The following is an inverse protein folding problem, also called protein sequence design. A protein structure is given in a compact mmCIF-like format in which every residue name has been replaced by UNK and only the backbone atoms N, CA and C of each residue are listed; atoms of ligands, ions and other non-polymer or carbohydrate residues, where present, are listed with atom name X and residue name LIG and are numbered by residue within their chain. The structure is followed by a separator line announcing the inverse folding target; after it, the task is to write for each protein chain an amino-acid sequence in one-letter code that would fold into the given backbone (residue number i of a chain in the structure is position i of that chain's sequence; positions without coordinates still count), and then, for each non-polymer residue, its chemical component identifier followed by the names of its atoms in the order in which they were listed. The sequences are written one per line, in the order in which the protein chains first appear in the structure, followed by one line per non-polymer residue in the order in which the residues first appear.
data_IF_022145847676
#
_entry.id   IF_022145847676
#
_cell.length_a   1.000
_cell.length_b   1.000
_cell.length_c   1.000
_cell.angle_alpha   90.00
_cell.angle_beta   90.00
_cell.angle_gamma   90.00
#
_symmetry.space_group_name_H-M   'P 1'
#
loop_
_entity.id
_entity.type
_entity.pdbx_description
1 polymer ?
#
# COMPACT_ATOMS: atom_id res chain seq x y z
N UNK A 1 20.44 9.96 34.49
CA UNK A 1 20.39 9.15 32.99
C UNK A 1 18.71 8.96 32.74
N UNK A 2 18.37 10.40 32.08
CA UNK A 2 16.91 10.07 31.72
C UNK A 2 16.65 8.89 30.40
N UNK A 3 15.60 8.44 30.91
CA UNK A 3 14.62 7.91 30.34
C UNK A 3 14.68 7.93 28.63
N UNK A 4 15.32 7.54 27.91
CA UNK A 4 14.74 7.91 26.24
C UNK A 4 13.44 7.67 25.90
N UNK A 5 12.78 7.05 26.68
CA UNK A 5 11.42 6.57 26.38
C UNK A 5 10.15 7.44 27.24
N UNK A 6 9.63 8.50 26.11
CA UNK A 6 8.46 9.32 27.07
C UNK A 6 7.28 8.32 27.59
N UNK A 7 6.69 8.39 28.92
CA UNK A 7 5.76 7.91 29.38
C UNK A 7 4.81 8.62 29.92
N UNK A 8 3.37 8.63 29.58
CA UNK A 8 2.23 9.20 29.58
C UNK A 8 1.52 8.75 30.76
N UNK A 9 0.77 9.17 31.52
CA UNK A 9 -0.08 8.69 32.64
C UNK A 9 -1.64 9.43 32.08
N UNK A 10 -2.29 8.98 31.51
CA UNK A 10 -3.46 9.23 31.22
C UNK A 10 -4.92 9.21 32.12
N UNK A 11 -4.79 8.21 33.27
CA UNK A 11 -5.48 8.03 34.18
C UNK A 11 -5.80 8.80 34.84
N UNK A 12 -7.68 9.12 35.23
CA UNK A 12 -8.33 10.30 35.93
C UNK A 12 -8.37 11.64 35.09
N UNK A 13 -7.60 11.67 33.60
CA UNK A 13 -7.88 12.75 32.84
C UNK A 13 -9.00 12.43 31.58
N UNK A 14 -9.57 13.72 31.42
CA UNK A 14 -10.88 13.70 30.79
C UNK A 14 -9.76 13.48 28.95
N UNK A 15 -10.25 12.31 28.31
CA UNK A 15 -9.72 12.11 26.95
C UNK A 15 -10.24 13.14 26.09
N UNK A 16 -9.83 13.87 25.78
CA UNK A 16 -10.92 14.99 24.45
C UNK A 16 -9.48 15.20 23.35
N UNK A 17 -10.09 15.22 22.53
CA UNK A 17 -9.61 15.56 21.26
C UNK A 17 -8.25 15.92 21.17
N UNK A 18 -8.55 17.10 21.73
CA UNK A 18 -7.01 18.56 21.59
C UNK A 18 -5.98 17.92 22.77
N UNK A 19 -6.28 16.96 24.09
CA UNK A 19 -5.37 15.99 24.75
C UNK A 19 -4.57 15.00 23.65
N UNK A 20 -5.40 14.54 22.79
CA UNK A 20 -4.76 13.99 21.99
C UNK A 20 -3.92 14.29 21.42
N UNK A 21 -4.05 15.28 20.83
CA UNK A 21 -3.46 16.10 19.72
C UNK A 21 -2.25 16.57 20.12
N UNK A 22 -2.18 17.14 21.50
CA UNK A 22 -0.80 17.66 21.92
C UNK A 22 -0.10 16.57 22.34
N UNK A 23 -1.09 15.32 23.10
CA UNK A 23 0.42 14.44 24.17
C UNK A 23 0.65 13.07 23.13
N UNK A 24 -0.19 12.97 22.05
CA UNK A 24 0.07 12.07 21.19
C UNK A 24 0.31 12.47 19.47
N UNK A 25 1.04 13.53 19.23
CA UNK A 25 1.49 14.25 18.04
C UNK A 25 2.16 13.14 17.41
N UNK A 26 1.27 12.74 15.77
CA UNK A 26 2.48 12.36 15.19
C UNK A 26 3.29 13.13 14.42
N UNK A 27 4.25 12.62 14.24
CA UNK A 27 5.36 13.18 13.64
C UNK A 27 4.93 14.59 12.42
N UNK A 28 5.27 15.15 12.61
CA UNK A 28 4.86 16.64 11.48
C UNK A 28 5.87 16.07 10.05
N UNK A 29 4.80 15.58 9.50
CA UNK A 29 5.97 15.08 7.86
C UNK A 29 5.02 16.67 6.89
N UNK A 30 6.37 16.81 6.44
CA UNK A 30 6.24 18.41 5.41
C UNK A 30 6.29 17.62 4.23
N UNK A 31 4.79 17.03 3.80
CA UNK A 31 4.46 16.62 2.32
C UNK A 31 4.74 17.45 1.58
N UNK A 32 4.76 18.79 1.45
CA UNK A 32 4.46 19.67 0.32
C UNK A 32 6.04 19.88 -0.06
N UNK A 33 7.45 19.85 0.69
CA UNK A 33 8.33 19.76 -0.07
C UNK A 33 8.45 18.68 -0.67
N UNK A 34 8.34 17.16 -0.49
CA UNK A 34 8.38 15.75 -0.68
C UNK A 34 7.81 16.12 -2.29
N UNK A 35 6.23 16.37 -2.35
CA UNK A 35 5.93 16.78 -3.25
C UNK A 35 6.53 17.79 -4.48
N UNK A 36 6.75 18.78 -4.09
CA UNK A 36 7.83 20.03 -5.31
C UNK A 36 9.05 19.00 -5.83
N UNK A 37 9.60 18.75 -4.59
CA UNK A 37 11.03 17.58 -5.18
C UNK A 37 10.66 16.30 -6.39
N UNK A 38 9.49 16.13 -6.33
CA UNK A 38 9.01 15.07 -7.27
C UNK A 38 8.66 14.89 -8.81
N UNK A 39 7.89 16.53 -8.79
CA UNK A 39 6.80 17.21 -9.48
C UNK A 39 7.79 16.84 -11.17
N UNK A 40 8.91 17.22 -11.57
CA UNK A 40 9.92 17.35 -12.29
C UNK A 40 10.24 16.08 -12.95
N UNK A 41 10.23 15.11 -12.06
CA UNK A 41 10.46 13.38 -12.64
C UNK A 41 8.83 12.82 -13.25
N UNK A 42 7.67 13.29 -12.44
CA UNK A 42 6.77 12.84 -12.83
C UNK A 42 6.52 13.41 -14.47
N UNK A 43 6.73 14.52 -14.75
CA UNK A 43 6.63 15.37 -16.16
C UNK A 43 7.62 14.52 -17.13
N UNK A 44 8.60 14.22 -16.53
CA UNK A 44 9.35 13.68 -17.18
C UNK A 44 9.06 11.82 -17.65
N UNK A 45 8.46 11.29 -16.73
CA UNK A 45 7.87 10.26 -16.66
C UNK A 45 6.72 10.08 -17.86
N UNK A 46 5.84 11.17 -17.73
CA UNK A 46 4.82 11.29 -18.77
C UNK A 46 4.94 11.92 -20.10
N UNK A 47 6.10 12.28 -20.04
CA UNK A 47 6.65 12.33 -21.61
C UNK A 47 7.50 11.52 -22.00
N UNK A 48 8.07 10.59 -21.63
CA UNK A 48 9.09 10.18 -21.73
C UNK A 48 8.82 8.13 -21.64
N UNK A 49 7.98 8.28 -20.71
CA UNK A 49 7.33 6.92 -20.32
C UNK A 49 8.87 6.02 -19.66
N UNK A 50 8.75 4.71 -20.17
CA UNK A 50 9.34 3.74 -19.43
C UNK A 50 11.21 3.74 -19.71
N UNK A 51 11.72 4.98 -20.62
CA UNK A 51 12.60 5.53 -20.56
C UNK A 51 13.66 6.09 -19.04
N UNK A 52 12.62 6.86 -19.02
CA UNK A 52 12.49 7.60 -17.81
C UNK A 52 13.13 7.17 -16.46
N UNK A 53 11.98 5.74 -16.13
CA UNK A 53 12.14 4.67 -15.24
C UNK A 53 13.62 4.13 -15.29
N UNK A 54 13.84 3.86 -16.45
CA UNK A 54 15.37 3.02 -16.10
C UNK A 54 16.36 4.12 -15.85
N UNK A 55 16.63 5.50 -16.55
CA UNK A 55 17.44 6.29 -16.13
C UNK A 55 17.55 6.52 -14.64
N UNK A 56 16.01 6.31 -13.79
CA UNK A 56 16.13 6.92 -12.49
C UNK A 56 16.48 5.55 -11.54
N UNK A 57 15.98 4.58 -12.02
CA UNK A 57 16.57 3.18 -11.16
C UNK A 57 17.68 3.18 -11.49
N UNK A 58 18.93 3.71 -12.69
CA UNK A 58 20.16 3.00 -12.73
C UNK A 58 20.59 4.67 -11.59
N UNK A 59 20.15 5.82 -11.67
CA UNK A 59 20.64 6.93 -11.00
C UNK A 59 20.18 6.75 -9.29
N UNK A 60 19.28 6.24 -9.08
CA UNK A 60 18.71 5.75 -7.70
C UNK A 60 19.14 4.46 -7.15
N UNK A 61 18.94 3.51 -7.63
CA UNK A 61 19.32 2.52 -7.20
C UNK A 61 20.33 1.44 -8.09
N UNK A 62 20.82 2.25 -8.89
CA UNK A 62 22.34 1.63 -9.66
C UNK A 62 22.15 0.30 -10.38
N UNK A 63 21.15 0.09 -10.49
CA UNK A 63 20.30 -1.19 -11.80
C UNK A 63 19.88 -0.56 -13.18
N UNK A 64 20.47 -1.97 -13.85
CA UNK A 64 19.24 -1.67 -15.39
C UNK A 64 18.27 -2.54 -14.89
N UNK A 65 17.11 -1.71 -15.00
CA UNK A 65 15.96 -2.66 -14.97
C UNK A 65 15.15 -3.46 -16.39
N UNK A 66 15.94 -2.76 -16.96
CA UNK A 66 15.16 -3.91 -18.93
C UNK A 66 15.80 -5.01 -18.57
N UNK A 67 14.60 -5.81 -18.63
CA UNK A 67 13.13 -5.18 -18.57
C UNK A 67 12.15 -5.11 -17.98
N UNK A 68 11.64 -4.02 -18.09
CA UNK A 68 10.93 -3.71 -16.47
C UNK A 68 10.04 -4.43 -16.05
N UNK A 69 9.15 -5.51 -16.72
CA UNK A 69 8.30 -6.92 -16.86
C UNK A 69 9.17 -7.65 -15.96
N UNK A 70 9.16 -8.49 -14.97
CA UNK A 70 9.80 -9.42 -14.66
C UNK A 70 9.26 -10.88 -15.13
N UNK A 71 9.82 -11.33 -16.18
CA UNK A 71 10.21 -12.49 -17.10
C UNK A 71 9.16 -13.90 -15.80
N UNK A 72 8.24 -14.44 -16.78
CA UNK A 72 7.59 -15.69 -16.22
C UNK A 72 8.48 -16.50 -16.13
N UNK A 73 9.98 -16.78 -16.36
CA UNK A 73 10.94 -17.70 -15.67
C UNK A 73 11.35 -17.34 -14.86
N UNK A 74 11.70 -16.08 -14.57
CA UNK A 74 11.88 -15.60 -13.14
C UNK A 74 11.09 -15.74 -12.08
N UNK A 75 9.97 -15.66 -12.41
CA UNK A 75 8.90 -15.66 -11.46
C UNK A 75 9.18 -17.40 -10.61
N UNK A 76 8.97 -18.18 -11.99
CA UNK A 76 8.96 -19.54 -11.44
C UNK A 76 10.22 -20.23 -10.76
N UNK A 77 11.25 -19.68 -11.52
CA UNK A 77 12.56 -19.65 -10.46
C UNK A 77 12.64 -19.41 -8.93
N UNK A 78 12.04 -18.09 -9.08
CA UNK A 78 11.82 -17.75 -7.51
C UNK A 78 11.20 -18.44 -6.47
N UNK A 79 9.74 -18.91 -7.32
CA UNK A 79 8.92 -19.76 -6.75
C UNK A 79 9.48 -21.37 -6.25
N UNK A 80 10.11 -21.85 -6.96
CA UNK A 80 10.89 -23.32 -7.33
C UNK A 80 11.83 -22.99 -6.15
N UNK A 81 12.55 -21.84 -6.00
CA UNK A 81 13.31 -21.40 -5.10
C UNK A 81 13.20 -21.09 -3.50
N UNK A 82 12.16 -20.69 -3.27
CA UNK A 82 11.66 -20.37 -2.56
C UNK A 82 12.09 -21.86 -0.66
N UNK A 83 12.01 -21.54 0.41
CA UNK A 83 12.11 -22.56 1.30
C UNK A 83 11.06 -22.82 1.69
N UNK A 84 10.60 -23.87 1.97
CA UNK A 84 9.53 -24.90 1.82
C UNK A 84 8.43 -24.38 2.78
N UNK A 85 9.14 -24.35 4.09
CA UNK A 85 8.39 -23.81 5.43
C UNK A 85 7.93 -21.82 5.23
N UNK A 86 8.77 -21.41 4.47
CA UNK A 86 8.14 -19.80 4.19
C UNK A 86 7.38 -19.83 3.37
N UNK A 87 6.81 -20.54 2.40
CA UNK A 87 6.12 -20.93 1.33
C UNK A 87 4.65 -21.33 1.89
N UNK A 88 4.71 -22.04 2.54
CA UNK A 88 3.79 -22.46 3.35
C UNK A 88 3.13 -21.14 4.14
N UNK A 89 4.11 -20.73 5.07
CA UNK A 89 3.32 -19.78 5.23
C UNK A 89 3.41 -18.77 4.53
N UNK A 90 3.40 -18.62 3.80
CA UNK A 90 2.92 -17.19 2.41
C UNK A 90 1.63 -17.94 2.05
N UNK A 91 1.59 -18.99 1.69
CA UNK A 91 0.69 -19.57 1.11
C UNK A 91 -0.31 -19.60 2.30
N UNK A 92 -0.37 -20.02 3.81
CA UNK A 92 -1.75 -19.81 4.68
C UNK A 92 -1.77 -18.14 4.59
N UNK A 93 -0.92 -17.08 4.90
CA UNK A 93 -1.26 -15.86 4.85
C UNK A 93 -2.22 -15.20 3.71
N UNK A 94 -1.86 -15.86 2.38
CA UNK A 94 -2.76 -15.59 1.30
C UNK A 94 -3.94 -16.18 1.48
N UNK A 95 -4.36 -17.54 1.94
CA UNK A 95 -5.33 -18.21 2.16
C UNK A 95 -6.35 -17.26 3.16
N UNK A 96 -5.99 -17.09 3.93
CA UNK A 96 -6.38 -16.24 5.51
C UNK A 96 -7.07 -14.34 5.13
N UNK A 97 -6.14 -13.64 4.39
CA UNK A 97 -6.79 -12.12 3.63
C UNK A 97 -7.41 -12.67 2.64
N UNK A 98 -7.52 -13.98 2.02
CA UNK A 98 -8.81 -13.88 0.67
C UNK A 98 -10.16 -13.99 1.89
N UNK A 99 -10.01 -15.31 2.39
CA UNK A 99 -11.34 -15.27 3.30
C UNK A 99 -11.43 -13.96 3.93
N UNK A 100 -11.39 -13.26 4.80
CA UNK A 100 -11.61 -11.89 5.39
C UNK A 100 -11.82 -10.95 4.40
N UNK A 101 -11.43 -10.73 3.00
CA UNK A 101 -11.09 -10.02 1.74
C UNK A 101 -13.06 -10.29 0.82
N UNK A 102 -13.11 -11.96 1.14
CA UNK A 102 -14.37 -12.34 0.47
C UNK A 102 -15.72 -11.82 1.89
N UNK A 103 -15.37 -11.97 3.25
CA UNK A 103 -15.95 -12.13 3.73
C UNK A 103 -16.78 -10.87 3.85
N UNK A 104 -15.85 -9.68 3.40
CA UNK A 104 -16.17 -8.01 3.15
C UNK A 104 -16.69 -7.29 1.73
N UNK A 105 -16.70 -8.42 1.27
CA UNK A 105 -17.16 -7.97 -0.31
C UNK A 105 -18.71 -7.88 -0.25
N UNK A 106 -18.31 -6.09 -0.70
CA UNK A 106 -20.01 -5.47 -0.48
C UNK A 106 -20.99 -6.67 -1.82
N UNK A 107 -22.23 -6.88 -1.47
CA UNK A 107 -23.27 -6.99 -2.25
C UNK A 107 -24.29 -6.13 -3.09
N UNK A 108 -24.52 -6.67 -4.22
CA UNK A 108 -25.37 -5.12 -4.55
C UNK A 108 -27.00 -5.34 -3.73
N UNK A 109 -27.88 -4.17 -3.88
CA UNK A 109 -28.56 -4.11 -3.30
C UNK A 109 -30.19 -3.15 -3.96
N UNK A 110 -30.80 -3.62 -3.72
CA UNK A 110 -32.39 -3.52 -4.13
C UNK A 110 -33.01 -2.78 -3.15
N UNK A 111 -34.14 -1.97 -2.82
CA UNK A 111 -35.10 -1.42 -2.03
C UNK A 111 -35.90 -0.74 -3.03
N UNK A 112 -37.13 -1.54 -3.04
CA UNK A 112 -38.64 -1.06 -2.84
C UNK A 112 -39.05 -0.32 -2.32
N UNK A 113 -39.61 1.30 -3.06
CA UNK A 113 -40.11 2.14 -2.19
C UNK A 113 -41.62 2.52 -2.06
N UNK A 114 -42.04 1.62 -3.44
CA UNK A 114 -43.33 2.16 -4.22
C UNK A 114 -44.12 1.65 -5.36
N UNK A 115 -44.99 1.45 -5.64
CA UNK A 115 -45.44 0.78 -6.96
C UNK A 115 -44.56 1.41 -8.02
N UNK A 116 -43.35 0.94 -8.74
CA UNK A 116 -42.62 1.50 -9.68
C UNK A 116 -41.66 1.80 -9.58
N UNK A 117 -41.82 2.04 -8.02
CA UNK A 117 -40.51 3.43 -7.32
C UNK A 117 -39.45 2.14 -6.79
N UNK A 118 -38.30 1.66 -7.46
CA UNK A 118 -37.05 0.79 -6.92
C UNK A 118 -35.50 2.03 -7.01
N UNK A 119 -35.17 1.70 -5.84
CA UNK A 119 -33.64 2.31 -5.95
C UNK A 119 -32.49 0.74 -5.89
N UNK A 120 -31.61 1.09 -6.26
CA UNK A 120 -30.63 -0.11 -6.50
C UNK A 120 -29.21 0.29 -6.60
N UNK A 121 -28.47 0.15 -5.69
CA UNK A 121 -26.93 0.03 -5.55
C UNK A 121 -26.64 -1.25 -6.06
N UNK A 122 -25.28 -0.99 -6.95
CA UNK A 122 -24.47 -1.93 -7.75
C UNK A 122 -23.26 -1.47 -7.76
N UNK A 123 -22.38 -2.55 -6.97
CA UNK A 123 -20.96 -2.38 -6.39
C UNK A 123 -19.94 -3.09 -7.95
N UNK A 124 -19.34 -2.34 -8.72
CA UNK A 124 -18.56 -2.51 -9.59
C UNK A 124 -16.84 -2.37 -9.22
N UNK A 125 -16.65 -3.37 -9.63
CA UNK A 125 -14.85 -3.30 -9.37
C UNK A 125 -14.30 -2.36 -10.60
N UNK A 126 -13.08 -1.72 -10.21
CA UNK A 126 -11.87 -0.98 -11.39
C UNK A 126 -11.55 -2.05 -11.98
N UNK A 127 -11.53 -1.34 -13.25
CA UNK A 127 -11.07 -2.43 -14.51
C UNK A 127 -9.65 -2.43 -14.33
N UNK A 128 -8.68 -1.82 -13.63
CA UNK A 128 -7.25 -1.92 -12.83
C UNK A 128 -6.76 -1.36 -12.18
N UNK A 129 -5.11 -1.39 -11.29
CA UNK A 129 -5.31 -1.18 -10.21
C UNK A 129 -3.48 -1.51 -10.49
N UNK A 130 -2.74 -0.40 -9.70
CA UNK A 130 -1.46 -0.59 -9.53
C UNK A 130 -1.00 -1.12 -8.25
N UNK A 131 -0.69 -1.59 -7.45
CA UNK A 131 0.30 -2.39 -6.17
C UNK A 131 1.60 -1.93 -6.09
N UNK A 132 1.88 -1.18 -5.15
CA UNK A 132 3.42 -0.31 -4.46
C UNK A 132 4.03 -1.67 -3.66
N UNK A 133 4.97 -2.21 -3.67
CA UNK A 133 5.32 -2.99 -2.78
C UNK A 133 6.91 -2.46 -2.44
N UNK A 134 7.09 -1.53 -1.22
CA UNK A 134 8.61 -1.31 -1.31
C UNK A 134 9.71 -2.08 -1.12
N UNK A 135 10.59 -2.16 -1.55
CA UNK A 135 11.66 -3.08 -1.96
C UNK A 135 13.60 -2.38 -0.96
N UNK A 136 14.65 -2.73 -1.08
CA UNK A 136 15.98 -2.45 -0.64
C UNK A 136 15.96 -3.44 0.70
N UNK A 137 15.73 -2.50 2.38
CA UNK A 137 16.27 -3.62 3.41
C UNK A 137 15.93 -4.55 4.19
N UNK A 138 14.06 -4.27 3.85
CA UNK A 138 13.37 -4.77 4.27
C UNK A 138 12.48 -5.37 3.23
N UNK A 139 12.19 -6.87 2.82
CA UNK A 139 11.27 -7.45 1.86
C UNK A 139 10.20 -8.01 2.90
N UNK A 140 9.38 -7.67 2.78
CA UNK A 140 7.86 -7.71 2.90
C UNK A 140 7.04 -8.22 2.11
N UNK A 141 7.22 -9.47 2.31
CA UNK A 141 6.29 -10.24 0.86
C UNK A 141 4.62 -10.65 1.09
#
# INVERSE_FOLDING_TARGET
MGNEIRVLDLRDQKITRELVATELPRASIDVSQAAESIKPLLVEIQREGAKALVRVAKAIDGIDIEPIKVSAQELAQALEGLDSELRTSIEVAIDRVRRVSQANMPSNTSVSLAEGANVSQRWQPVESVGLYVPGGKAVYP
#
